data_IF_217496167891
#
_entry.id   IF_217496167891
#
_cell.length_a   1.000
_cell.length_b   1.000
_cell.length_c   1.000
_cell.angle_alpha   90.00
_cell.angle_beta   90.00
_cell.angle_gamma   90.00
#
_symmetry.space_group_name_H-M   'P 1'
#
loop_
_entity.id
_entity.type
_entity.pdbx_description
1 polymer ?
#
# COMPACT_ATOMS: atom_id res chain seq x y z
N UNK A 1 32.21 -11.26 -1.62
CA UNK A 1 31.15 -11.10 -1.31
C UNK A 1 30.87 -10.23 0.29
N UNK A 2 29.49 -8.91 0.60
CA UNK A 2 29.58 -8.61 1.84
C UNK A 2 29.05 -9.60 2.34
N UNK A 3 29.35 -9.40 3.75
CA UNK A 3 28.32 -10.07 4.66
C UNK A 3 27.36 -9.56 5.01
N UNK A 4 25.71 -9.56 5.26
CA UNK A 4 25.01 -8.62 6.14
C UNK A 4 24.76 -9.06 7.61
N UNK A 5 25.03 -7.39 8.28
CA UNK A 5 24.71 -7.67 9.67
C UNK A 5 23.32 -8.46 10.04
N UNK A 6 23.68 -8.68 11.59
CA UNK A 6 22.53 -9.30 12.12
C UNK A 6 21.03 -8.63 12.26
N UNK A 7 21.38 -6.92 11.91
CA UNK A 7 20.04 -6.17 11.60
C UNK A 7 19.69 -5.78 10.44
N UNK A 8 20.65 -6.32 9.34
CA UNK A 8 20.33 -6.49 8.21
C UNK A 8 19.81 -7.30 7.67
N UNK A 9 20.01 -8.64 8.19
CA UNK A 9 19.19 -10.32 8.41
C UNK A 9 18.06 -10.10 8.63
N UNK A 10 17.76 -9.25 9.94
CA UNK A 10 16.44 -9.27 10.56
C UNK A 10 15.15 -8.68 9.89
N UNK A 11 16.00 -7.42 9.41
CA UNK A 11 14.82 -6.91 8.70
C UNK A 11 14.67 -7.35 7.11
N UNK A 12 15.90 -8.18 6.52
CA UNK A 12 15.29 -8.72 5.88
C UNK A 12 14.12 -9.97 5.40
N UNK A 13 14.43 -10.23 7.04
CA UNK A 13 13.53 -11.81 7.06
C UNK A 13 12.46 -11.23 7.46
N UNK A 14 12.19 -10.13 8.32
CA UNK A 14 10.77 -9.52 8.31
C UNK A 14 9.92 -8.78 6.95
N UNK A 15 10.66 -8.34 6.33
CA UNK A 15 9.86 -8.09 4.97
C UNK A 15 9.79 -9.25 4.16
N UNK A 16 10.58 -10.39 4.42
CA UNK A 16 10.28 -11.73 3.08
C UNK A 16 8.87 -12.01 4.21
N UNK A 17 9.07 -12.50 5.52
CA UNK A 17 7.72 -12.80 6.36
C UNK A 17 6.56 -12.08 6.14
N UNK A 18 6.34 -11.08 5.47
CA UNK A 18 5.46 -9.61 5.19
C UNK A 18 4.80 -9.87 4.52
N UNK A 19 5.56 -10.91 3.22
CA UNK A 19 4.98 -10.75 2.26
C UNK A 19 3.62 -11.65 2.05
N UNK A 20 2.66 -11.81 0.80
CA UNK A 20 1.79 -12.97 1.15
C UNK A 20 1.72 -13.54 -0.93
N UNK A 21 1.04 -14.35 -0.88
CA UNK A 21 1.07 -15.06 -1.77
C UNK A 21 0.07 -14.35 -2.85
N UNK A 22 -0.80 -13.79 -2.57
CA UNK A 22 -2.21 -12.91 -2.90
C UNK A 22 -2.13 -11.76 -3.11
N UNK A 23 -0.97 -11.00 -2.83
CA UNK A 23 -0.88 -9.46 -2.80
C UNK A 23 -0.59 -9.24 -4.28
N UNK A 24 -1.94 -7.78 -4.56
CA UNK A 24 -1.70 -7.23 -5.60
C UNK A 24 -0.30 -6.37 -5.86
N UNK A 25 0.04 -6.84 -7.40
CA UNK A 25 0.81 -5.63 -7.98
C UNK A 25 0.84 -4.16 -7.60
N UNK A 26 1.89 -3.11 -7.72
CA UNK A 26 1.51 -2.33 -7.94
C UNK A 26 0.24 -1.68 -9.44
N UNK A 27 0.91 -2.32 -10.35
CA UNK A 27 -0.18 -1.87 -11.25
C UNK A 27 -1.57 -2.69 -11.05
N UNK A 28 -1.76 -3.52 -10.57
CA UNK A 28 -3.42 -3.86 -10.19
C UNK A 28 -4.25 -3.25 -8.77
N UNK A 29 -3.69 -2.70 -8.03
CA UNK A 29 -2.92 -1.48 -6.62
C UNK A 29 -4.20 -0.09 -7.58
N UNK A 30 -3.12 0.30 -8.73
CA UNK A 30 -3.91 1.66 -9.31
C UNK A 30 -4.91 1.62 -10.20
N UNK A 31 -5.61 0.36 -10.42
CA UNK A 31 -7.05 0.27 -11.05
C UNK A 31 -7.75 0.36 -9.70
N UNK A 32 -7.54 0.26 -8.73
CA UNK A 32 -8.58 0.62 -7.57
C UNK A 32 -7.66 2.01 -6.76
N UNK A 33 -7.08 2.43 -7.05
CA UNK A 33 -6.36 3.48 -6.29
C UNK A 33 -7.14 5.31 -6.25
N UNK A 34 -8.33 4.47 -7.66
CA UNK A 34 -9.34 6.01 -7.52
C UNK A 34 -10.33 6.46 -6.63
N UNK A 35 -10.80 4.72 -6.62
CA UNK A 35 -12.29 4.81 -6.37
C UNK A 35 -11.82 4.56 -4.79
N UNK A 36 -10.82 3.90 -4.46
CA UNK A 36 -10.64 4.02 -3.21
C UNK A 36 -10.11 5.31 -2.21
N UNK A 37 -9.59 6.60 -2.83
CA UNK A 37 -9.11 7.58 -2.56
C UNK A 37 -10.60 9.02 -2.91
N UNK A 38 -11.77 8.43 -3.29
CA UNK A 38 -12.54 9.12 -3.18
C UNK A 38 -13.55 9.05 -2.27
N UNK A 39 -13.69 7.35 -2.46
CA UNK A 39 -14.77 6.76 -1.05
C UNK A 39 -13.66 7.63 0.52
N UNK A 40 -12.53 7.46 0.66
CA UNK A 40 -11.84 7.79 1.92
C UNK A 40 -12.03 9.28 2.03
N UNK A 41 -11.85 10.32 1.21
CA UNK A 41 -12.35 11.42 1.02
C UNK A 41 -13.16 12.10 1.41
N UNK A 42 -14.32 11.23 1.31
CA UNK A 42 -15.77 11.53 1.20
C UNK A 42 -16.29 10.94 2.88
N UNK A 43 -15.28 10.27 3.65
CA UNK A 43 -15.36 9.46 4.63
C UNK A 43 -16.30 8.65 4.28
N UNK A 44 -16.73 8.17 3.16
CA UNK A 44 -17.72 7.07 2.26
C UNK A 44 -17.38 5.52 3.00
N UNK A 45 -18.24 4.85 3.60
CA UNK A 45 -18.15 3.05 3.54
C UNK A 45 -17.13 2.54 2.40
N UNK A 46 -15.67 1.98 2.85
CA UNK A 46 -15.13 1.31 1.61
C UNK A 46 -15.90 0.00 1.80
N UNK A 47 -15.81 -0.65 0.61
CA UNK A 47 -16.14 -1.89 0.52
C UNK A 47 -14.96 -2.88 0.52
N UNK A 48 -15.33 -3.78 0.98
CA UNK A 48 -14.71 -4.95 1.93
C UNK A 48 -13.33 -5.21 0.36
N UNK A 49 -14.01 -5.53 -0.90
CA UNK A 49 -12.80 -6.41 -1.67
C UNK A 49 -12.01 -5.02 -1.79
N UNK A 50 -11.94 -3.41 -1.98
CA UNK A 50 -10.83 -2.52 -1.66
C UNK A 50 -10.08 -2.45 -0.40
N UNK A 51 -10.88 -2.41 0.69
CA UNK A 51 -10.02 -2.43 2.09
C UNK A 51 -8.97 -3.66 1.61
N UNK A 52 -9.20 -4.87 1.51
CA UNK A 52 -7.98 -5.82 1.01
C UNK A 52 -7.34 -5.85 -0.02
N UNK A 53 -7.58 -4.78 -1.59
CA UNK A 53 -6.93 -4.10 -2.16
C UNK A 53 -5.91 -3.50 -1.61
N UNK A 54 -6.08 -2.49 -0.78
CA UNK A 54 -5.65 -1.74 -0.18
C UNK A 54 -4.73 -1.84 0.36
N UNK A 55 -4.21 -3.51 1.30
CA UNK A 55 -3.82 -3.96 2.08
C UNK A 55 -2.55 -3.77 1.07
N UNK A 56 -2.25 -3.73 -0.06
CA UNK A 56 -0.87 -3.41 -0.98
C UNK A 56 -0.09 -2.35 -0.34
N UNK A 57 -0.90 -1.36 0.00
CA UNK A 57 0.07 -0.07 0.84
C UNK A 57 0.31 -0.51 1.79
N UNK A 58 0.38 -1.67 2.81
CA UNK A 58 1.43 -1.83 4.16
C UNK A 58 2.65 -1.96 3.73
N UNK A 59 2.98 -3.00 2.51
CA UNK A 59 4.09 -3.57 1.78
C UNK A 59 4.79 -2.63 0.41
N UNK A 60 4.16 -1.28 0.29
CA UNK A 60 4.82 -0.53 -0.84
C UNK A 60 4.33 1.03 -0.44
N UNK A 61 5.67 1.39 0.14
CA UNK A 61 5.69 2.91 0.58
C UNK A 61 5.05 3.35 -0.18
N UNK A 62 5.64 3.12 -1.62
CA UNK A 62 5.65 4.43 -2.83
C UNK A 62 4.19 4.87 -3.07
N UNK A 63 3.09 3.47 -3.26
CA UNK A 63 1.97 3.35 -3.27
C UNK A 63 1.39 4.13 -2.50
N UNK A 64 1.95 4.13 -0.98
CA UNK A 64 0.89 4.18 -0.34
C UNK A 64 0.99 5.77 0.26
N UNK A 65 2.64 6.24 -0.27
CA UNK A 65 2.78 7.97 -0.96
C UNK A 65 1.95 8.49 -1.95
N UNK A 66 1.93 7.70 -2.96
CA UNK A 66 0.94 8.54 -4.05
C UNK A 66 -0.48 8.34 -3.73
N UNK A 67 -1.04 7.65 -2.93
CA UNK A 67 -2.44 7.49 -2.03
C UNK A 67 -2.60 8.75 -1.66
N UNK A 68 -1.48 9.26 -0.22
CA UNK A 68 -1.82 10.26 0.46
C UNK A 68 -1.53 11.50 -0.46
N UNK A 69 -0.37 11.52 -1.49
CA UNK A 69 -1.00 13.11 -2.22
C UNK A 69 -1.99 13.31 -2.94
N UNK A 70 -2.50 12.26 -3.84
CA UNK A 70 -4.20 12.15 -3.87
C UNK A 70 -5.04 12.54 -3.16
N UNK A 71 -4.66 11.86 -1.91
CA UNK A 71 -5.49 12.55 -0.60
C UNK A 71 -5.94 13.78 -0.37
N UNK A 72 -4.56 14.33 -0.39
CA UNK A 72 -4.54 15.72 0.03
C UNK A 72 -5.03 16.59 -1.27
N UNK A 73 -4.57 16.22 -2.10
CA UNK A 73 -5.34 16.78 -3.75
C UNK A 73 -6.78 17.03 -3.62
N UNK A 74 -7.17 15.60 -3.42
CA UNK A 74 -8.88 15.99 -3.40
C UNK A 74 -9.10 16.70 -1.76
N UNK A 75 -8.45 16.69 -1.17
CA UNK A 75 -9.03 17.71 0.28
C UNK A 75 -9.11 18.96 -0.15
N UNK A 76 -7.56 19.56 -0.89
CA UNK A 76 -7.77 21.04 -1.23
C UNK A 76 -8.51 21.67 -2.34
N UNK A 77 -9.82 20.64 -2.97
CA UNK A 77 -10.71 21.13 -3.50
C UNK A 77 -11.51 21.64 -3.12
#
# INVERSE_FOLDING_TARGET
MKRLSQEEIRDLAEAVLATKPDELTCDEWLEYAAQYAELVAEGAPVPEALREAARHLEQCPECAEELRACLLALAAR
#
